data_IF_445936211348
#
_entry.id   IF_445936211348
#
_cell.length_a   1.000
_cell.length_b   1.000
_cell.length_c   1.000
_cell.angle_alpha   90.00
_cell.angle_beta   90.00
_cell.angle_gamma   90.00
#
_symmetry.space_group_name_H-M   'P 1'
#
loop_
_entity.id
_entity.type
_entity.pdbx_description
1 polymer ?
#
# COMPACT_ATOMS: atom_id res chain seq x y z
N UNK A 1 -16.31 70.54 5.04
CA UNK A 1 -16.68 69.55 4.82
C UNK A 1 -16.25 68.50 3.88
N UNK A 2 -15.12 68.23 4.02
CA UNK A 2 -14.18 67.47 3.11
C UNK A 2 -13.44 66.53 3.94
N UNK A 3 -13.11 66.53 5.44
CA UNK A 3 -12.64 66.33 6.27
C UNK A 3 -13.27 64.63 6.77
N UNK A 4 -14.52 64.71 6.89
CA UNK A 4 -15.46 63.39 7.52
C UNK A 4 -15.61 62.66 6.33
N UNK A 5 -15.08 62.58 5.40
CA UNK A 5 -15.69 61.80 4.52
C UNK A 5 -14.44 60.28 4.61
N UNK A 6 -13.14 61.13 4.99
CA UNK A 6 -11.74 59.61 4.64
C UNK A 6 -11.78 59.45 5.66
N UNK A 7 -12.82 59.34 6.87
CA UNK A 7 -12.35 58.56 8.60
C UNK A 7 -13.15 57.60 8.22
N UNK A 8 -14.41 57.36 7.67
CA UNK A 8 -15.29 56.26 7.59
C UNK A 8 -14.89 55.38 6.43
N UNK A 9 -14.28 55.91 5.40
CA UNK A 9 -13.36 54.64 4.60
C UNK A 9 -12.50 53.84 5.56
N UNK A 10 -11.75 54.67 6.44
CA UNK A 10 -10.81 53.96 6.71
C UNK A 10 -11.42 52.76 7.61
N UNK A 11 -12.74 52.76 8.50
CA UNK A 11 -13.19 52.27 9.44
C UNK A 11 -13.40 51.18 8.76
N UNK A 12 -14.33 51.01 7.50
CA UNK A 12 -14.64 50.01 6.70
C UNK A 12 -13.71 49.14 6.05
N UNK A 13 -12.85 49.77 5.93
CA UNK A 13 -11.44 48.96 5.87
C UNK A 13 -10.81 47.84 6.62
N UNK A 14 -10.99 48.65 8.11
CA UNK A 14 -10.36 47.58 8.84
C UNK A 14 -11.20 46.81 9.56
N UNK A 15 -12.45 47.16 9.40
CA UNK A 15 -13.39 45.82 9.90
C UNK A 15 -13.73 44.90 8.82
N UNK A 16 -13.62 45.22 7.36
CA UNK A 16 -13.03 43.90 6.17
C UNK A 16 -12.21 43.47 6.61
N UNK A 17 -10.71 44.10 7.32
CA UNK A 17 -9.84 43.36 7.00
C UNK A 17 -9.60 42.39 8.62
N UNK A 18 -10.85 42.84 9.81
CA UNK A 18 -10.25 41.85 10.74
C UNK A 18 -11.47 40.65 10.41
N UNK A 19 -12.50 41.11 9.53
CA UNK A 19 -13.59 39.85 8.73
C UNK A 19 -12.75 39.20 8.25
N UNK A 20 -11.84 39.38 7.01
CA UNK A 20 -10.96 38.42 6.52
C UNK A 20 -10.03 37.55 7.05
N UNK A 21 -9.58 38.33 8.30
CA UNK A 21 -8.54 37.40 9.07
C UNK A 21 -9.55 36.04 10.00
N UNK A 22 -10.71 36.38 10.11
CA UNK A 22 -11.29 35.90 11.09
C UNK A 22 -12.15 34.62 10.20
N UNK A 23 -12.05 34.78 8.65
CA UNK A 23 -12.16 33.33 8.29
C UNK A 23 -11.20 32.65 7.87
N UNK A 24 -9.93 33.29 8.25
CA UNK A 24 -8.52 32.51 8.05
C UNK A 24 -8.34 31.28 9.47
N UNK A 25 -8.75 31.66 10.44
CA UNK A 25 -8.87 30.58 11.93
C UNK A 25 -8.70 29.53 11.44
N UNK A 26 -8.26 28.04 11.34
CA UNK A 26 -8.07 26.85 11.38
C UNK A 26 -9.37 26.62 11.81
N UNK A 27 -10.49 26.19 11.16
CA UNK A 27 -11.55 25.53 11.83
C UNK A 27 -11.02 24.27 12.53
N UNK A 28 -11.07 24.46 13.46
CA UNK A 28 -11.01 22.77 14.62
C UNK A 28 -11.34 21.30 13.51
N UNK A 29 -10.81 20.64 12.97
CA UNK A 29 -11.03 19.78 12.58
C UNK A 29 -12.03 19.09 13.41
N UNK A 30 -13.19 19.18 13.22
CA UNK A 30 -14.17 18.32 14.25
C UNK A 30 -13.67 16.68 14.14
N UNK A 31 -13.37 16.21 15.53
CA UNK A 31 -13.36 15.01 15.73
C UNK A 31 -14.09 14.24 15.05
N UNK A 32 -14.08 13.71 13.94
CA UNK A 32 -14.93 12.75 13.44
C UNK A 32 -15.30 11.94 14.32
N UNK A 33 -16.44 11.60 14.94
CA UNK A 33 -16.70 10.73 15.74
C UNK A 33 -16.48 9.24 15.03
N UNK A 34 -15.73 8.69 14.76
CA UNK A 34 -15.46 7.06 13.59
C UNK A 34 -16.81 6.42 14.53
N UNK A 35 -17.52 6.75 14.25
CA UNK A 35 -18.92 5.86 14.30
C UNK A 35 -17.81 4.19 13.56
N UNK A 36 -17.78 3.37 14.84
CA UNK A 36 -17.30 1.93 14.21
C UNK A 36 -18.15 1.32 13.60
N UNK A 37 -19.01 1.73 11.97
CA UNK A 37 -19.37 0.69 11.18
C UNK A 37 -17.88 1.09 10.36
N UNK A 38 -17.03 -0.06 10.17
CA UNK A 38 -15.92 -0.41 9.28
C UNK A 38 -16.64 0.20 8.16
N UNK A 39 -16.70 1.69 7.55
CA UNK A 39 -16.86 2.12 6.53
C UNK A 39 -16.19 1.73 5.66
N UNK A 40 -16.71 1.29 3.92
CA UNK A 40 -15.93 1.08 3.37
C UNK A 40 -16.53 -0.32 2.13
N UNK A 41 -16.44 0.12 1.13
CA UNK A 41 -16.61 -1.31 -0.03
C UNK A 41 -16.32 -2.51 0.52
N UNK A 42 -17.23 -3.52 0.17
CA UNK A 42 -17.12 -4.80 0.50
C UNK A 42 -16.54 -5.36 -0.93
N UNK A 43 -15.69 -5.63 -0.64
CA UNK A 43 -13.98 -6.58 -1.18
C UNK A 43 -13.99 -8.03 -1.17
N UNK A 44 -14.37 -8.88 -2.00
CA UNK A 44 -13.62 -10.37 -2.06
C UNK A 44 -12.01 -10.15 -2.45
N UNK A 45 -11.54 -11.67 -1.78
CA UNK A 45 -10.05 -11.51 -1.77
C UNK A 45 -9.45 -11.82 -3.69
N UNK A 46 -10.50 -12.23 -4.39
CA UNK A 46 -9.96 -11.95 -6.25
C UNK A 46 -10.13 -10.66 -6.53
N UNK A 47 -11.11 -9.87 -6.22
CA UNK A 47 -11.34 -8.29 -6.35
C UNK A 47 -9.88 -7.91 -5.92
N UNK A 48 -9.46 -8.08 -4.76
CA UNK A 48 -8.09 -7.17 -4.29
C UNK A 48 -7.08 -7.91 -5.19
N UNK A 49 -6.98 -9.09 -5.70
CA UNK A 49 -5.71 -9.17 -6.33
C UNK A 49 -5.79 -8.84 -7.45
N UNK A 50 -7.02 -8.90 -8.34
CA UNK A 50 -7.16 -8.03 -9.30
C UNK A 50 -6.53 -6.40 -9.52
N UNK A 51 -7.36 -5.66 -8.57
CA UNK A 51 -6.80 -4.53 -8.40
C UNK A 51 -5.44 -4.04 -7.85
N UNK A 52 -4.96 -4.74 -7.17
CA UNK A 52 -3.83 -4.97 -7.31
C UNK A 52 -2.22 -5.26 -8.44
N UNK A 53 -3.00 -6.16 -9.18
CA UNK A 53 -2.40 -6.52 -10.26
C UNK A 53 -2.83 -5.59 -11.32
N UNK A 54 -3.36 -4.63 -11.20
CA UNK A 54 -3.81 -3.11 -12.43
C UNK A 54 -3.22 -2.06 -11.66
N UNK A 55 -3.47 -2.22 -10.21
CA UNK A 55 -2.96 -0.58 -9.57
C UNK A 55 -1.74 -0.58 -8.63
N UNK A 56 -1.32 -1.12 -8.22
CA UNK A 56 -0.02 -1.57 -7.60
C UNK A 56 1.06 -1.00 -8.17
N UNK A 57 2.03 -0.39 -7.81
CA UNK A 57 2.78 0.92 -7.81
C UNK A 57 4.21 -0.40 -8.04
N UNK A 58 4.63 -1.29 -7.08
CA UNK A 58 5.40 -2.30 -7.43
C UNK A 58 4.93 -3.35 -8.65
N UNK A 59 3.97 -3.92 -8.92
CA UNK A 59 3.90 -4.42 -10.04
C UNK A 59 3.67 -3.26 -11.60
N UNK A 60 3.66 -2.08 -11.45
CA UNK A 60 3.63 -1.63 -12.50
C UNK A 60 5.08 -1.36 -12.87
N UNK A 61 5.48 -1.06 -11.40
CA UNK A 61 7.78 -0.96 -12.01
C UNK A 61 8.31 -2.14 -12.58
N UNK A 62 7.61 -3.37 -12.03
CA UNK A 62 8.06 -4.80 -12.96
C UNK A 62 7.62 -4.84 -14.17
N UNK A 63 6.20 -4.17 -14.38
CA UNK A 63 5.93 -4.26 -15.74
C UNK A 63 6.79 -3.70 -16.79
N UNK A 64 7.21 -2.64 -16.38
CA UNK A 64 8.23 -1.27 -17.03
C UNK A 64 9.54 -2.19 -16.70
N UNK A 65 10.13 -2.67 -16.12
CA UNK A 65 11.61 -3.29 -15.83
C UNK A 65 11.57 -4.68 -17.11
N UNK A 66 10.55 -5.34 -17.63
CA UNK A 66 10.12 -6.28 -18.02
C UNK A 66 10.70 -6.15 -19.79
N UNK A 67 9.50 -4.68 -19.53
CA UNK A 67 9.29 -3.97 -21.33
C UNK A 67 10.60 -3.38 -21.75
N UNK A 68 11.65 -2.73 -20.66
CA UNK A 68 13.02 -2.11 -20.57
C UNK A 68 13.68 -3.27 -21.26
N UNK A 69 13.86 -4.30 -20.41
CA UNK A 69 15.04 -5.20 -21.04
C UNK A 69 14.29 -5.98 -22.19
N UNK A 70 12.96 -6.11 -22.78
CA UNK A 70 12.30 -6.29 -23.59
C UNK A 70 12.87 -5.25 -24.75
N UNK A 71 13.12 -4.48 -25.04
CA UNK A 71 13.51 -2.94 -25.97
C UNK A 71 14.73 -3.30 -25.79
N UNK A 72 15.74 -3.31 -24.66
CA UNK A 72 17.41 -3.26 -24.90
C UNK A 72 17.72 -4.80 -25.73
N UNK A 73 16.52 -5.55 -26.11
CA UNK A 73 17.42 -6.70 -27.10
C UNK A 73 17.27 -5.97 -28.21
N UNK A 74 16.95 -5.10 -28.59
CA UNK A 74 17.18 -4.22 -29.64
C UNK A 74 18.50 -3.78 -30.00
N UNK A 75 18.96 -3.31 -28.94
CA UNK A 75 20.71 -2.97 -28.84
C UNK A 75 21.79 -4.03 -29.37
N UNK A 76 21.13 -5.18 -29.04
CA UNK A 76 21.58 -6.09 -29.71
C UNK A 76 23.15 -5.92 -30.64
N UNK A 77 22.37 -5.34 -31.63
CA UNK A 77 23.26 -4.89 -32.80
C UNK A 77 23.50 -3.33 -32.94
N UNK A 78 23.41 -2.67 -31.42
CA UNK A 78 23.69 -1.05 -31.58
C UNK A 78 25.35 -1.43 -32.53
N UNK A 79 25.97 -0.61 -33.86
CA UNK A 79 27.21 -0.52 -33.57
C UNK A 79 28.23 0.57 -32.91
N UNK A 80 29.65 0.48 -32.53
CA UNK A 80 29.63 2.09 -31.90
C UNK A 80 29.78 2.93 -32.79
N UNK A 81 29.77 3.79 -32.01
CA UNK A 81 29.69 5.30 -32.88
C UNK A 81 30.82 5.69 -33.61
N UNK A 82 29.94 6.22 -34.75
CA UNK A 82 31.55 6.53 -35.71
C UNK A 82 31.90 7.99 -35.49
N UNK A 83 33.17 8.10 -34.90
CA UNK A 83 34.06 8.89 -34.96
C UNK A 83 34.63 9.26 -36.38
N UNK A 84 34.18 11.00 -36.49
CA UNK A 84 34.92 11.77 -37.61
C UNK A 84 35.80 12.95 -36.63
N UNK A 85 37.33 13.07 -37.08
CA UNK A 85 38.19 13.96 -36.57
C UNK A 85 38.71 14.36 -37.30
N UNK A 86 38.40 15.91 -37.62
CA UNK A 86 39.48 16.58 -38.53
C UNK A 86 40.74 16.99 -37.51
N UNK A 87 41.88 17.10 -38.34
CA UNK A 87 42.73 17.30 -38.08
C UNK A 87 43.24 18.40 -38.78
N UNK A 88 43.81 19.40 -37.91
CA UNK A 88 44.36 20.63 -38.88
C UNK A 88 45.96 20.89 -38.11
N UNK A 89 47.12 20.06 -38.59
CA UNK A 89 48.53 20.71 -38.55
C UNK A 89 48.98 22.02 -38.53
N UNK A 90 49.34 23.14 -37.91
CA UNK A 90 49.77 24.19 -38.70
C UNK A 90 51.17 23.91 -38.81
N UNK A 91 52.08 23.74 -40.15
CA UNK A 91 52.83 23.23 -40.49
C UNK A 91 53.83 24.35 -40.05
N UNK A 92 55.32 24.15 -39.59
CA UNK A 92 56.26 24.81 -39.28
C UNK A 92 56.82 25.37 -40.74
N UNK A 93 56.37 25.86 -41.54
CA UNK A 93 57.44 26.29 -42.62
C UNK A 93 57.43 25.39 -43.82
N UNK A 94 55.73 24.76 -43.92
CA UNK A 94 55.28 24.44 -44.98
C UNK A 94 53.78 24.69 -45.18
N UNK A 95 52.90 23.75 -46.21
CA UNK A 95 51.58 24.23 -46.16
C UNK A 95 50.75 23.59 -45.05
N UNK A 96 50.06 23.89 -44.90
CA UNK A 96 48.93 23.43 -43.83
C UNK A 96 48.81 22.13 -44.03
N UNK A 97 48.35 20.68 -43.08
CA UNK A 97 47.96 19.66 -43.50
C UNK A 97 46.82 19.49 -42.72
N UNK A 98 45.87 19.10 -43.69
CA UNK A 98 44.31 18.82 -43.07
C UNK A 98 44.42 17.63 -43.06
N UNK A 99 43.70 16.48 -42.28
CA UNK A 99 43.92 15.65 -41.98
C UNK A 99 41.89 15.21 -41.58
N UNK A 100 41.73 14.30 -42.56
CA UNK A 100 40.17 14.13 -42.34
C UNK A 100 40.49 12.43 -41.75
N UNK A 101 39.59 11.91 -40.22
CA UNK A 101 40.20 10.46 -39.95
C UNK A 101 38.38 10.14 -40.18
N UNK A 102 38.37 9.21 -40.38
CA UNK A 102 36.98 8.29 -40.49
C UNK A 102 37.22 6.74 -39.73
N UNK A 103 36.68 7.07 -38.42
CA UNK A 103 36.77 5.85 -37.69
C UNK A 103 35.76 4.90 -37.50
N UNK A 104 35.20 3.79 -37.46
CA UNK A 104 34.49 3.18 -37.25
C UNK A 104 34.80 1.77 -36.60
N UNK A 105 34.33 1.52 -35.32
CA UNK A 105 34.42 -0.08 -34.54
C UNK A 105 33.46 -1.02 -35.14
N UNK A 106 34.08 -2.25 -35.41
CA UNK A 106 32.64 -3.27 -35.39
C UNK A 106 33.48 -4.71 -34.95
N UNK A 107 32.85 -4.80 -33.55
CA UNK A 107 33.08 -6.00 -33.18
C UNK A 107 32.64 -7.25 -34.22
N UNK A 108 33.32 -8.58 -33.65
CA UNK A 108 33.60 -9.74 -34.36
C UNK A 108 31.79 -10.32 -34.43
N UNK A 109 31.42 -10.92 -35.21
CA UNK A 109 29.57 -11.20 -35.39
C UNK A 109 29.38 -12.34 -33.84
N UNK A 110 30.40 -13.25 -33.76
CA UNK A 110 29.75 -13.44 -32.43
C UNK A 110 29.54 -12.90 -31.12
N UNK A 111 30.09 -12.05 -31.20
CA UNK A 111 29.80 -10.88 -29.87
C UNK A 111 28.59 -10.43 -29.97
N UNK A 112 28.13 -9.65 -31.29
CA UNK A 112 26.19 -9.36 -31.39
C UNK A 112 25.46 -10.92 -30.75
N UNK A 113 25.97 -11.62 -31.58
CA UNK A 113 25.23 -13.11 -31.08
C UNK A 113 25.25 -13.25 -29.79
N UNK A 114 26.01 -13.61 -29.04
CA UNK A 114 26.50 -13.22 -27.42
C UNK A 114 25.46 -12.21 -26.78
N UNK A 115 25.97 -10.62 -27.16
CA UNK A 115 24.82 -10.17 -26.23
C UNK A 115 23.44 -10.08 -26.38
N UNK A 116 23.12 -10.26 -27.89
CA UNK A 116 21.93 -10.95 -27.83
C UNK A 116 21.09 -11.96 -27.32
N UNK A 117 22.00 -13.14 -26.78
CA UNK A 117 21.24 -14.15 -26.07
C UNK A 117 21.77 -13.87 -24.79
N UNK A 118 22.52 -12.98 -23.84
CA UNK A 118 22.43 -12.88 -22.81
C UNK A 118 21.22 -11.65 -22.64
N UNK A 119 20.95 -10.53 -23.56
CA UNK A 119 19.73 -9.56 -23.50
C UNK A 119 18.49 -10.49 -23.44
N UNK A 120 18.34 -11.65 -24.03
CA UNK A 120 17.45 -12.05 -23.77
C UNK A 120 17.01 -12.76 -22.37
N UNK A 121 18.09 -13.63 -21.76
CA UNK A 121 18.57 -14.47 -20.73
C UNK A 121 17.81 -13.30 -18.69
N UNK A 122 18.43 -12.12 -20.16
CA UNK A 122 18.54 -10.75 -18.84
C UNK A 122 16.62 -10.42 -18.69
N UNK A 123 15.94 -10.44 -19.83
CA UNK A 123 14.52 -10.62 -20.15
C UNK A 123 13.93 -11.38 -19.70
N UNK A 124 14.24 -12.46 -19.59
CA UNK A 124 13.66 -13.90 -18.64
C UNK A 124 13.82 -13.47 -17.26
N UNK A 125 14.86 -13.38 -16.71
CA UNK A 125 15.38 -12.73 -15.61
C UNK A 125 14.17 -11.94 -14.93
N UNK A 126 14.03 -11.55 -15.27
CA UNK A 126 12.86 -10.11 -15.34
C UNK A 126 12.05 -10.27 -15.08
N UNK A 127 11.07 -11.18 -16.21
CA UNK A 127 9.37 -11.86 -16.20
C UNK A 127 9.75 -12.59 -14.91
N UNK A 128 11.15 -13.66 -14.36
CA UNK A 128 11.51 -14.19 -13.39
C UNK A 128 10.79 -13.40 -11.78
N UNK A 129 11.67 -12.46 -11.67
CA UNK A 129 11.56 -11.23 -10.64
C UNK A 129 9.98 -10.39 -10.92
N UNK A 130 9.34 -10.38 -11.84
CA UNK A 130 7.88 -9.63 -11.76
C UNK A 130 6.84 -11.08 -10.87
N UNK A 131 6.68 -11.98 -11.29
CA UNK A 131 6.43 -13.17 -11.31
C UNK A 131 6.41 -13.40 -9.54
N UNK A 132 7.79 -12.99 -9.04
CA UNK A 132 7.78 -13.33 -7.75
C UNK A 132 7.70 -11.81 -6.66
N UNK A 133 7.45 -11.03 -7.17
CA UNK A 133 6.98 -9.69 -6.78
C UNK A 133 5.18 -10.01 -6.77
N UNK A 134 4.87 -10.84 -7.85
CA UNK A 134 3.40 -10.48 -7.90
C UNK A 134 2.82 -12.09 -6.76
N UNK A 135 3.60 -12.60 -6.74
CA UNK A 135 3.51 -13.79 -5.73
C UNK A 135 3.73 -13.20 -3.62
N UNK A 136 4.49 -12.45 -4.12
CA UNK A 136 4.61 -11.81 -2.76
C UNK A 136 3.52 -10.84 -2.44
N UNK A 137 2.84 -10.14 -3.20
CA UNK A 137 2.00 -9.15 -3.09
C UNK A 137 0.73 -9.66 -3.13
N UNK A 138 0.65 -11.16 -3.81
CA UNK A 138 -0.89 -11.40 -3.16
C UNK A 138 -0.45 -12.44 -1.92
N UNK A 139 0.59 -12.86 -1.32
CA UNK A 139 0.54 -13.25 -0.09
C UNK A 139 0.50 -12.14 0.97
N UNK A 140 0.89 -11.15 1.00
CA UNK A 140 0.72 -9.97 1.67
C UNK A 140 -0.38 -9.31 1.42
N UNK A 141 -1.28 -9.29 0.45
CA UNK A 141 -2.66 -8.58 0.53
C UNK A 141 -3.86 -10.05 1.31
N UNK A 142 -3.42 -11.59 0.83
CA UNK A 142 -4.36 -11.94 1.64
C UNK A 142 -4.22 -12.77 3.25
N UNK A 143 -2.69 -12.32 3.49
CA UNK A 143 -2.55 -11.82 4.89
C UNK A 143 -3.41 -10.65 5.40
N UNK A 144 -3.27 -9.22 4.98
CA UNK A 144 -4.04 -8.84 5.61
C UNK A 144 -5.03 -8.48 5.69
N UNK A 145 -6.04 -9.13 4.38
CA UNK A 145 -7.26 -9.64 4.16
C UNK A 145 -7.94 -10.37 5.49
N UNK A 146 -7.18 -11.20 5.72
CA UNK A 146 -7.58 -12.57 6.63
C UNK A 146 -7.57 -12.16 7.88
N UNK A 147 -6.52 -11.24 8.48
CA UNK A 147 -6.28 -10.76 9.48
C UNK A 147 -7.44 -9.76 9.51
N UNK A 148 -7.29 -8.61 8.61
CA UNK A 148 -9.02 -8.31 9.04
C UNK A 148 -9.85 -8.45 8.77
N UNK A 149 -10.20 -9.62 8.42
CA UNK A 149 -11.75 -10.37 8.44
C UNK A 149 -11.82 -10.85 10.00
N UNK A 150 -10.64 -11.75 10.85
CA UNK A 150 -10.55 -11.95 11.81
C UNK A 150 -10.37 -11.18 12.75
N UNK A 151 -9.89 -9.91 13.09
CA UNK A 151 -10.48 -9.02 13.57
C UNK A 151 -11.64 -8.55 13.82
N UNK A 152 -12.32 -8.36 12.60
CA UNK A 152 -13.77 -8.12 12.64
C UNK A 152 -14.89 -9.02 13.34
N UNK A 153 -14.52 -9.90 12.94
CA UNK A 153 -15.15 -11.47 14.02
C UNK A 153 -14.85 -11.18 15.42
N UNK A 154 -13.79 -11.04 15.66
CA UNK A 154 -13.23 -10.98 17.49
C UNK A 154 -14.14 -9.57 17.74
N UNK A 155 -14.29 -8.54 17.23
CA UNK A 155 -14.75 -6.79 17.47
C UNK A 155 -16.57 -7.60 17.80
N UNK A 156 -17.14 -8.60 17.13
CA UNK A 156 -18.76 -8.92 17.05
C UNK A 156 -18.40 -9.90 18.22
N UNK A 157 -18.00 -11.01 18.43
CA UNK A 157 -17.68 -11.48 19.54
C UNK A 157 -17.48 -10.32 21.23
N UNK A 158 -16.14 -9.52 21.11
CA UNK A 158 -16.10 -8.83 22.39
C UNK A 158 -17.46 -7.76 22.55
N UNK A 159 -18.62 -7.20 21.31
CA UNK A 159 -19.96 -6.59 21.40
C UNK A 159 -20.57 -7.52 22.27
N UNK A 160 -20.56 -8.95 22.01
CA UNK A 160 -21.48 -9.83 22.78
C UNK A 160 -21.28 -10.04 24.12
N UNK A 161 -19.69 -9.75 24.36
CA UNK A 161 -19.49 -9.48 25.58
C UNK A 161 -19.70 -8.72 26.51
N UNK A 162 -19.66 -7.48 26.25
CA UNK A 162 -20.15 -6.31 26.24
C UNK A 162 -21.35 -6.00 26.97
N UNK A 163 -22.44 -6.89 26.12
CA UNK A 163 -23.88 -6.70 26.42
C UNK A 163 -23.48 -7.57 27.58
N UNK A 164 -23.19 -8.30 27.70
CA UNK A 164 -23.33 -9.13 29.07
C UNK A 164 -22.86 -8.73 30.29
N UNK A 165 -21.54 -8.20 30.07
CA UNK A 165 -20.97 -7.38 31.59
C UNK A 165 -21.62 -6.35 31.50
N UNK A 166 -21.90 -5.50 30.87
CA UNK A 166 -23.34 -4.57 31.07
C UNK A 166 -23.95 -4.83 32.17
N UNK A 167 -24.74 -5.73 31.77
CA UNK A 167 -26.03 -6.51 32.31
C UNK A 167 -25.85 -7.20 33.82
N UNK A 168 -24.41 -7.27 34.02
CA UNK A 168 -24.11 -7.97 34.87
C UNK A 168 -23.50 -6.50 35.69
N UNK A 169 -22.57 -5.80 35.41
CA UNK A 169 -22.08 -4.99 36.11
C UNK A 169 -23.68 -4.29 37.21
N UNK A 170 -24.63 -3.95 36.33
CA UNK A 170 -25.59 -2.83 36.47
C UNK A 170 -26.42 -3.74 37.76
N UNK A 171 -26.47 -5.39 37.51
CA UNK A 171 -27.32 -6.19 38.52
C UNK A 171 -26.23 -6.22 39.72
N UNK A 172 -24.98 -5.83 39.52
CA UNK A 172 -23.88 -5.97 40.84
C UNK A 172 -24.02 -4.72 41.62
N UNK A 173 -23.92 -3.65 40.50
CA UNK A 173 -24.53 -2.29 41.44
C UNK A 173 -25.62 -2.15 41.95
N UNK A 174 -26.72 -2.64 41.60
CA UNK A 174 -28.14 -2.59 42.43
C UNK A 174 -27.91 -3.58 43.40
N UNK A 175 -27.61 -4.65 43.57
CA UNK A 175 -27.21 -5.54 44.98
C UNK A 175 -26.43 -5.01 45.99
N UNK A 176 -25.63 -4.25 45.57
CA UNK A 176 -24.54 -3.06 46.61
C UNK A 176 -25.31 -1.79 46.91
N UNK A 177 -26.29 -1.14 46.29
CA UNK A 177 -26.79 -0.57 46.42
C UNK A 177 -28.02 -0.80 47.76
N UNK A 178 -28.69 -2.03 47.15
CA UNK A 178 -29.45 -2.90 48.17
C UNK A 178 -28.72 -3.30 49.49
N UNK A 179 -27.64 -3.69 49.72
CA UNK A 179 -26.80 -3.81 50.67
C UNK A 179 -26.32 -5.24 50.75
N UNK A 180 -26.99 -6.25 49.99
CA UNK A 180 -27.00 -7.57 49.48
C UNK A 180 -25.85 -8.04 48.93
N UNK A 181 -24.95 -7.02 48.26
CA UNK A 181 -23.53 -7.37 48.36
C UNK A 181 -22.48 -6.15 48.81
N UNK A 182 -20.90 -7.24 48.71
CA UNK A 182 -19.57 -6.19 49.00
C UNK A 182 -19.57 -5.34 47.85
N UNK A 183 -19.01 -4.13 48.21
CA UNK A 183 -18.84 -2.86 47.29
C UNK A 183 -17.63 -3.79 46.12
N UNK A 184 -16.72 -4.60 47.08
CA UNK A 184 -15.52 -5.13 45.88
C UNK A 184 -16.36 -6.38 45.16
N UNK A 185 -17.42 -6.89 44.98
CA UNK A 185 -18.13 -6.92 44.09
C UNK A 185 -18.36 -6.36 42.33
N UNK A 186 -19.21 -5.38 42.92
CA UNK A 186 -19.40 -4.23 41.95
C UNK A 186 -18.55 -3.66 41.37
N UNK A 187 -17.13 -3.42 42.30
CA UNK A 187 -16.01 -2.83 41.21
C UNK A 187 -15.09 -4.06 40.43
N UNK A 188 -15.53 -5.12 40.90
CA UNK A 188 -15.09 -6.15 40.16
C UNK A 188 -15.29 -6.04 38.89
N UNK A 189 -16.75 -6.24 38.74
CA UNK A 189 -18.30 -5.89 37.65
C UNK A 189 -17.90 -5.04 36.83
N UNK A 190 -17.84 -4.01 37.32
CA UNK A 190 -17.28 -2.52 36.80
C UNK A 190 -15.47 -2.31 36.10
N UNK A 191 -14.73 -3.07 36.68
CA UNK A 191 -13.49 -3.12 36.32
C UNK A 191 -13.49 -4.40 35.25
N UNK A 192 -14.35 -5.14 34.97
CA UNK A 192 -14.68 -6.30 34.03
C UNK A 192 -15.29 -6.09 32.50
N UNK A 193 -16.42 -4.98 32.51
CA UNK A 193 -16.29 -3.80 31.85
C UNK A 193 -15.88 -3.01 31.38
N UNK A 194 -14.87 -2.57 32.21
CA UNK A 194 -13.66 -1.46 31.64
C UNK A 194 -12.62 -2.24 30.31
N UNK A 195 -12.58 -3.24 31.24
CA UNK A 195 -11.24 -4.21 30.16
C UNK A 195 -11.82 -4.69 29.08
N UNK A 196 -13.14 -5.17 29.07
CA UNK A 196 -13.61 -5.51 27.58
C UNK A 196 -13.67 -4.06 26.88
N UNK A 197 -13.98 -3.01 27.25
CA UNK A 197 -14.31 -1.95 26.29
C UNK A 197 -13.03 -1.75 25.91
N UNK A 198 -11.72 -1.25 26.57
CA UNK A 198 -10.09 -1.12 26.14
C UNK A 198 -9.99 -2.11 25.24
N UNK A 199 -10.35 -3.64 25.37
CA UNK A 199 -10.43 -4.63 24.31
C UNK A 199 -10.65 -4.42 23.12
N UNK A 200 -12.13 -3.57 23.40
CA UNK A 200 -12.62 -3.18 21.99
C UNK A 200 -11.94 -2.06 21.63
N UNK A 201 -11.72 -1.49 22.12
CA UNK A 201 -10.58 0.07 21.27
C UNK A 201 -9.72 -0.42 20.80
N UNK A 202 -9.01 -1.33 21.02
CA UNK A 202 -7.33 -1.59 20.64
C UNK A 202 -7.91 -2.88 19.20
N UNK A 203 -8.86 -3.63 19.30
CA UNK A 203 -9.15 -4.04 17.83
C UNK A 203 -10.11 -3.39 17.19
N UNK A 204 -10.67 -2.09 17.24
CA UNK A 204 -11.19 -1.38 16.45
C UNK A 204 -9.55 -0.82 15.36
N UNK A 205 -8.89 0.16 16.59
CA UNK A 205 -7.35 0.54 16.21
C UNK A 205 -6.87 -0.61 15.08
N UNK A 206 -7.10 -1.83 15.55
CA UNK A 206 -6.30 -2.44 14.75
C UNK A 206 -6.72 -2.96 13.47
N UNK A 207 -8.37 -3.28 13.23
CA UNK A 207 -8.66 -2.79 12.09
C UNK A 207 -8.54 -1.59 11.17
N UNK A 208 -8.54 -0.27 11.82
CA UNK A 208 -8.24 0.91 10.82
C UNK A 208 -6.66 0.34 10.48
N UNK A 209 -5.64 0.29 11.40
CA UNK A 209 -4.50 0.18 10.60
C UNK A 209 -4.49 -0.91 9.51
N UNK A 210 -4.95 -1.79 9.84
CA UNK A 210 -5.19 -3.24 8.57
C UNK A 210 -6.00 -2.56 7.26
N UNK A 211 -7.03 -1.63 7.58
CA UNK A 211 -7.67 -1.52 6.36
C UNK A 211 -6.39 0.12 5.34
N UNK A 212 -6.20 0.54 6.21
CA UNK A 212 -4.77 1.73 5.25
C UNK A 212 -3.60 0.84 4.94
N UNK A 213 -2.91 -0.60 5.82
CA UNK A 213 -2.37 -1.27 4.86
C UNK A 213 -2.96 -1.62 3.76
N UNK A 214 -4.30 -2.63 3.53
CA UNK A 214 -5.00 -3.30 2.28
C UNK A 214 -4.96 -1.77 1.31
N UNK A 215 -5.33 -0.81 1.36
CA UNK A 215 -5.83 0.59 0.81
C UNK A 215 -3.95 0.53 0.17
N UNK A 216 -3.07 0.61 1.11
CA UNK A 216 -1.60 1.37 0.36
C UNK A 216 -1.29 0.20 -0.98
N UNK A 217 -1.69 -1.39 -0.28
CA UNK A 217 -1.52 -2.74 -1.30
C UNK A 217 -2.18 -2.16 -2.50
N UNK A 218 -3.61 -1.82 -2.33
CA UNK A 218 -4.57 -1.92 -3.49
C UNK A 218 -4.38 -0.64 -4.18
N UNK A 219 -3.25 0.24 -3.47
CA UNK A 219 -3.04 1.81 -4.43
C UNK A 219 -4.68 2.30 -4.59
N UNK A 220 -5.32 2.13 -3.23
CA UNK A 220 -6.71 2.73 -3.61
C UNK A 220 -7.03 4.18 -2.38
N UNK A 221 -7.55 5.14 -2.63
CA UNK A 221 -8.03 6.08 -1.60
C UNK A 221 -9.32 5.55 -1.20
N UNK A 222 -10.10 4.82 -2.10
CA UNK A 222 -11.56 4.38 -1.40
C UNK A 222 -11.12 3.55 -0.13
N UNK A 223 -11.92 3.34 1.15
CA UNK A 223 -11.89 2.72 1.94
C UNK A 223 -12.28 1.31 1.81
N UNK A 224 -12.19 0.09 1.94
CA UNK A 224 -12.58 -1.10 1.63
C UNK A 224 -12.67 -2.21 2.67
N UNK A 225 -13.52 -3.05 2.64
CA UNK A 225 -13.60 -4.05 3.80
C UNK A 225 -13.56 -5.38 3.08
N UNK A 226 -12.99 -6.46 3.94
CA UNK A 226 -13.65 -7.69 3.45
C UNK A 226 -14.92 -8.04 3.51
N UNK A 227 -15.35 -8.57 1.91
CA UNK A 227 -16.80 -9.37 2.25
C UNK A 227 -16.99 -10.74 3.44
N UNK A 228 -17.81 -10.62 4.14
CA UNK A 228 -17.84 -11.48 5.18
C UNK A 228 -17.74 -13.11 4.50
N UNK A 229 -16.70 -13.40 4.72
CA UNK A 229 -16.64 -15.03 4.39
C UNK A 229 -16.94 -15.91 5.88
N UNK A 230 -17.18 -17.24 5.32
CA UNK A 230 -17.28 -17.81 6.80
C UNK A 230 -15.79 -18.54 6.78
N UNK A 231 -15.12 -18.18 8.04
CA UNK A 231 -13.93 -18.31 8.13
C UNK A 231 -13.22 -19.91 8.53
N UNK A 232 -14.75 -20.76 8.74
CA UNK A 232 -14.72 -21.78 9.32
C UNK A 232 -14.50 -22.81 7.50
N UNK A 233 -15.54 -22.44 6.62
CA UNK A 233 -15.26 -23.11 5.43
C UNK A 233 -14.28 -22.87 4.52
N UNK A 234 -13.45 -21.49 4.97
CA UNK A 234 -12.04 -21.24 3.99
C UNK A 234 -10.87 -22.04 4.62
N UNK A 235 -10.72 -22.47 5.89
CA UNK A 235 -9.81 -22.79 6.53
C UNK A 235 -10.37 -24.67 6.52
N UNK A 236 -11.64 -25.28 5.86
CA UNK A 236 -11.78 -26.23 5.82
C UNK A 236 -11.15 -26.64 4.40
N UNK A 237 -11.61 -25.67 3.46
CA UNK A 237 -10.89 -26.08 2.45
C UNK A 237 -9.61 -25.56 1.44
N UNK A 238 -8.90 -25.07 2.19
CA UNK A 238 -7.27 -25.06 2.83
C UNK A 238 -6.45 -26.07 3.05
N UNK A 239 -7.15 -26.79 4.02
CA UNK A 239 -6.56 -28.23 4.67
C UNK A 239 -6.75 -29.03 3.36
N UNK A 240 -8.02 -29.07 3.04
CA UNK A 240 -7.99 -30.29 1.74
C UNK A 240 -7.40 -29.45 0.48
N UNK A 241 -6.78 -28.73 0.47
CA UNK A 241 -5.91 -28.56 -1.10
C UNK A 241 -4.19 -28.40 -1.25
N UNK A 242 -3.92 -28.42 0.15
CA UNK A 242 -2.51 -29.04 0.38
C UNK A 242 -2.28 -30.51 0.98
N UNK A 243 -2.17 -30.64 -0.16
CA UNK A 243 -1.72 -31.93 -0.59
C UNK A 243 -0.57 -31.95 -0.44
N UNK A 244 0.84 -32.24 0.71
CA UNK A 244 1.94 -32.21 0.88
C UNK A 244 2.71 -32.86 0.05
N UNK A 245 2.24 -34.15 -0.33
CA UNK A 245 2.80 -34.96 -1.41
C UNK A 245 3.12 -34.58 -2.91
N UNK A 246 1.80 -33.82 -3.14
CA UNK A 246 2.09 -33.69 -4.57
C UNK A 246 3.36 -32.14 -4.72
N UNK A 247 3.18 -31.59 -3.70
CA UNK A 247 4.12 -30.34 -3.32
C UNK A 247 5.41 -30.98 -3.44
N UNK A 248 5.74 -32.00 -2.71
CA UNK A 248 7.07 -32.49 -2.48
C UNK A 248 7.51 -33.91 -3.90
N UNK A 249 6.24 -34.12 -4.56
CA UNK A 249 6.85 -34.62 -5.84
C UNK A 249 7.47 -33.50 -6.53
N UNK A 250 6.70 -32.07 -7.03
CA UNK A 250 6.77 -31.62 -7.69
C UNK A 250 8.64 -30.63 -7.96
N UNK A 251 8.57 -30.64 -6.43
CA UNK A 251 10.62 -29.81 -6.15
C UNK A 251 11.19 -31.04 -6.52
N UNK A 252 11.30 -32.84 -6.30
CA UNK A 252 11.99 -33.19 -6.92
C UNK A 252 12.18 -33.78 -8.37
N UNK A 253 11.45 -33.24 -9.33
CA UNK A 253 11.23 -33.30 -10.36
C UNK A 253 11.53 -32.53 -11.50
N UNK A 254 12.14 -30.73 -10.34
CA UNK A 254 12.91 -29.74 -10.97
C UNK A 254 14.40 -29.86 -10.87
N UNK A 255 14.73 -31.03 -10.03
CA UNK A 255 16.21 -31.10 -10.31
C UNK A 255 16.95 -32.57 -11.20
N UNK A 256 16.25 -33.07 -11.75
CA UNK A 256 16.30 -34.07 -12.76
C UNK A 256 15.82 -33.05 -13.98
#
# INVERSE_FOLDING_TARGET
MKIMNRIKITENRVVACFAAILLLLPRPAGAQHFDAHIAGRKVTLQECFDLAARQNLQMQVGKKSVERAQVMQGTAWDLDKTEVTFSQNPATGGESDNGFTFTQSLDFPTVYTSRRNQLKAETQAEKSRLNVVSQQLKAEIANTYYQMLYQAHRLQILQRIDSVLERYSKIAEMRYKAGESRQLEYLSADRKCNENRLEMADVKSEIERLQIDLMSQLNTQEPVKPAEENLTAIAAQNLNTYNYQQSADGLYQQDK
#
